data_IF_098305529539
#
_entry.id   IF_098305529539
#
_cell.length_a   1.000
_cell.length_b   1.000
_cell.length_c   1.000
_cell.angle_alpha   90.00
_cell.angle_beta   90.00
_cell.angle_gamma   90.00
#
_symmetry.space_group_name_H-M   'P 1'
#
loop_
_entity.id
_entity.type
_entity.pdbx_description
1 polymer ?
#
# COMPACT_ATOMS: atom_id res chain seq x y z
N UNK A 1 1.05 23.86 4.52
CA UNK A 1 2.04 22.62 4.38
C UNK A 1 1.87 21.75 3.19
N UNK A 2 3.15 21.15 3.05
CA UNK A 2 2.71 20.42 1.56
C UNK A 2 3.36 18.90 1.52
N UNK A 3 2.58 17.86 1.64
CA UNK A 3 2.99 16.32 2.10
C UNK A 3 2.89 15.91 0.67
N UNK A 4 3.41 14.30 0.37
CA UNK A 4 3.61 13.45 -0.42
C UNK A 4 2.16 12.57 -0.67
N UNK A 5 2.01 12.13 -1.94
CA UNK A 5 0.91 10.57 -1.95
C UNK A 5 2.42 10.03 -2.10
N UNK A 6 2.37 8.91 -1.00
CA UNK A 6 3.40 7.53 -1.63
C UNK A 6 2.56 6.50 -2.18
N UNK A 7 2.70 6.37 -3.03
CA UNK A 7 1.87 5.15 -4.09
C UNK A 7 2.80 3.97 -4.06
N UNK A 8 2.46 3.01 -3.18
CA UNK A 8 3.41 2.01 -3.03
C UNK A 8 3.90 0.67 -3.81
N UNK A 9 2.23 1.13 -5.62
CA UNK A 9 2.74 0.18 -6.44
C UNK A 9 3.98 0.47 -7.23
N UNK A 10 3.87 2.39 -7.12
CA UNK A 10 4.83 2.71 -8.43
C UNK A 10 6.26 2.93 -7.34
N UNK A 11 6.51 2.93 -6.33
CA UNK A 11 7.27 3.11 -5.26
C UNK A 11 8.69 1.19 -5.27
N UNK A 12 7.76 0.77 -5.05
CA UNK A 12 7.97 -1.02 -5.19
C UNK A 12 8.99 -0.98 -6.74
N UNK A 13 8.24 -0.35 -7.80
CA UNK A 13 8.83 -0.73 -8.95
C UNK A 13 10.30 0.35 -9.34
N UNK A 14 10.27 1.27 -8.01
CA UNK A 14 11.11 2.63 -8.56
C UNK A 14 12.51 2.00 -7.87
N UNK A 15 11.93 2.06 -6.48
CA UNK A 15 13.08 1.73 -5.89
C UNK A 15 13.16 0.92 -4.95
N UNK A 16 12.36 -0.23 -4.60
CA UNK A 16 12.27 -1.31 -3.84
C UNK A 16 12.28 -0.70 -2.08
N UNK A 17 12.70 -1.76 -1.51
CA UNK A 17 12.88 -1.29 -0.07
C UNK A 17 11.61 -0.60 0.81
N UNK A 18 10.41 -0.46 0.59
CA UNK A 18 9.04 0.12 0.49
C UNK A 18 9.20 0.57 2.50
N UNK A 19 9.66 -0.74 3.12
CA UNK A 19 9.29 -0.42 4.51
C UNK A 19 10.14 0.90 5.08
N UNK A 20 11.12 0.34 4.65
CA UNK A 20 12.81 1.41 5.59
C UNK A 20 12.57 2.82 4.86
N UNK A 21 11.65 3.08 3.81
CA UNK A 21 11.75 4.40 2.78
C UNK A 21 10.57 4.94 3.65
N UNK A 22 9.12 4.07 3.71
CA UNK A 22 8.20 4.51 4.73
C UNK A 22 8.88 5.53 6.44
N UNK A 23 9.40 4.18 6.68
CA UNK A 23 9.76 4.86 7.95
C UNK A 23 10.30 6.15 7.90
N UNK A 24 11.61 6.33 7.25
CA UNK A 24 12.32 7.56 7.06
C UNK A 24 11.93 8.36 6.63
N UNK A 25 10.74 8.55 6.19
CA UNK A 25 9.82 9.57 5.64
C UNK A 25 8.63 9.93 5.62
N UNK A 26 8.06 8.97 7.00
CA UNK A 26 6.91 9.42 7.36
C UNK A 26 6.42 10.92 7.72
N UNK A 27 7.33 11.63 7.67
CA UNK A 27 7.01 12.92 8.48
C UNK A 27 6.94 13.92 7.12
N UNK A 28 6.99 13.69 5.84
CA UNK A 28 6.38 13.86 4.57
C UNK A 28 5.45 13.19 4.19
N UNK A 29 5.14 12.21 4.17
CA UNK A 29 4.33 11.39 3.69
C UNK A 29 2.73 11.47 3.88
N UNK A 30 1.46 12.31 3.41
CA UNK A 30 0.01 12.38 4.23
C UNK A 30 -0.65 11.66 3.50
N UNK A 31 -0.70 10.65 2.40
CA UNK A 31 -1.58 9.63 1.78
C UNK A 31 -0.70 8.55 1.10
N UNK A 32 -1.69 7.48 1.04
CA UNK A 32 -1.05 5.88 0.53
C UNK A 32 -1.89 5.59 -0.53
N UNK A 33 -0.92 4.67 -1.37
CA UNK A 33 -1.96 4.45 -2.64
C UNK A 33 -1.45 2.83 -2.82
N UNK A 34 -2.28 1.53 -2.91
CA UNK A 34 -2.06 0.14 -2.55
C UNK A 34 -2.42 -0.56 -4.02
N UNK A 35 -1.32 -0.92 -4.71
CA UNK A 35 -1.69 -2.01 -5.85
C UNK A 35 -0.81 -3.00 -5.63
N UNK A 36 -1.27 -4.10 -6.54
CA UNK A 36 -0.36 -5.26 -6.80
C UNK A 36 0.59 -5.65 -7.73
N UNK A 37 2.21 -5.76 -7.61
CA UNK A 37 3.17 -5.47 -8.63
C UNK A 37 3.24 -7.13 -9.28
N UNK A 38 3.55 -6.87 -10.36
CA UNK A 38 3.67 -5.97 -11.30
C UNK A 38 2.18 -5.31 -12.08
N UNK A 39 1.43 -5.76 -12.39
CA UNK A 39 0.03 -5.61 -12.64
C UNK A 39 -0.83 -4.52 -12.36
N UNK A 40 -0.51 -3.95 -11.31
CA UNK A 40 -1.41 -3.06 -10.70
C UNK A 40 -2.65 -3.61 -10.53
N UNK A 41 -3.03 -4.90 -10.05
CA UNK A 41 -4.06 -5.46 -10.02
C UNK A 41 -4.28 -6.28 -7.90
N UNK A 42 -4.94 -6.99 -7.65
CA UNK A 42 -5.11 -7.65 -6.36
C UNK A 42 -3.22 -7.51 -5.76
N UNK A 43 -3.90 -7.32 -4.78
CA UNK A 43 -2.81 -6.94 -3.43
C UNK A 43 -2.12 -8.40 -2.38
N UNK A 44 -2.66 -9.63 -3.51
CA UNK A 44 -2.89 -10.43 -2.53
C UNK A 44 -1.49 -11.48 -2.91
N UNK A 45 -1.61 -12.81 -2.49
CA UNK A 45 -0.18 -13.92 -2.55
C UNK A 45 -0.05 -13.95 -3.98
N UNK A 46 -0.44 -13.21 -5.10
CA UNK A 46 -0.50 -13.44 -6.80
C UNK A 46 0.79 -12.05 -7.10
N UNK A 47 1.09 -11.71 -5.76
CA UNK A 47 1.85 -10.70 -6.33
C UNK A 47 3.31 -10.27 -5.34
N UNK A 48 4.43 -9.49 -5.63
CA UNK A 48 5.37 -9.68 -4.84
C UNK A 48 5.49 -9.17 -3.55
N UNK A 49 4.98 -7.92 -3.33
CA UNK A 49 4.61 -6.95 -1.60
C UNK A 49 3.92 -8.26 -0.78
N UNK A 50 4.50 -8.17 0.29
CA UNK A 50 3.78 -8.50 1.67
C UNK A 50 2.75 -7.03 2.06
N UNK A 51 1.55 -7.12 1.94
CA UNK A 51 0.48 -5.70 2.29
C UNK A 51 0.25 -5.68 3.70
N UNK A 52 0.12 -7.03 4.25
CA UNK A 52 -0.41 -6.62 5.46
C UNK A 52 1.30 -6.67 6.58
N UNK A 53 2.24 -6.82 6.27
CA UNK A 53 3.62 -5.96 6.62
C UNK A 53 3.83 -4.71 6.54
N UNK A 54 3.31 -4.29 5.03
CA UNK A 54 3.51 -2.73 4.82
C UNK A 54 2.08 -2.36 5.73
N UNK A 55 1.17 -2.74 5.83
CA UNK A 55 -0.15 -1.93 6.54
C UNK A 55 0.71 -1.83 8.36
N UNK A 56 1.17 -2.75 8.31
CA UNK A 56 1.50 -2.88 10.30
C UNK A 56 2.83 -1.59 10.20
N UNK A 57 3.29 -1.42 9.25
CA UNK A 57 4.36 -0.29 9.53
C UNK A 57 4.22 0.79 9.32
N UNK A 58 2.73 1.03 8.75
CA UNK A 58 1.76 2.26 8.81
C UNK A 58 1.20 2.44 9.52
N UNK A 59 0.79 1.71 10.09
CA UNK A 59 0.16 1.50 11.67
C UNK A 59 0.99 1.52 13.12
N UNK A 60 1.90 1.25 13.32
CA UNK A 60 2.72 1.32 14.31
C UNK A 60 4.13 2.88 14.26
N UNK A 61 3.50 3.50 12.99
CA UNK A 61 3.96 4.53 12.76
C UNK A 61 3.25 6.13 13.69
N UNK A 62 2.25 5.62 13.42
CA UNK A 62 1.16 6.47 14.38
C UNK A 62 0.68 7.25 13.21
N UNK A 63 0.59 6.68 11.75
CA UNK A 63 0.02 7.36 10.88
C UNK A 63 -1.51 7.62 10.87
N UNK A 64 -2.49 8.37 10.77
CA UNK A 64 -3.92 8.55 11.22
C UNK A 64 -4.59 9.11 9.85
N UNK A 65 -3.81 8.92 8.92
CA UNK A 65 -4.50 9.18 7.77
C UNK A 65 -5.20 7.97 7.23
N UNK A 66 -5.48 8.38 5.88
CA UNK A 66 -6.05 7.16 4.96
C UNK A 66 -5.04 6.66 4.01
N UNK A 67 -5.22 4.63 3.61
CA UNK A 67 -4.51 4.18 2.93
C UNK A 67 -6.09 3.87 1.93
N UNK A 68 -5.72 4.05 0.49
CA UNK A 68 -6.49 3.80 -0.68
C UNK A 68 -6.22 2.83 -1.49
N UNK A 69 -7.02 2.31 -2.37
CA UNK A 69 -6.85 0.79 -2.80
C UNK A 69 -7.18 1.44 -3.81
N UNK A 70 -5.73 1.68 -5.01
CA UNK A 70 -6.20 2.00 -6.31
C UNK A 70 -5.27 1.13 -7.05
N UNK A 71 -6.14 -0.02 -7.40
CA UNK A 71 -5.88 -1.53 -8.03
C UNK A 71 -7.51 -1.72 -9.25
N UNK A 72 -6.89 -2.03 -10.44
CA UNK A 72 -7.82 -2.27 -11.33
C UNK A 72 -7.87 -4.56 -11.01
N UNK A 73 -8.86 -4.72 -10.13
CA UNK A 73 -9.16 -6.28 -9.76
C UNK A 73 -9.67 -7.07 -11.61
N UNK A 74 -8.96 -8.31 -11.11
CA UNK A 74 -8.98 -9.26 -12.47
C UNK A 74 -10.21 -10.29 -12.29
N UNK A 75 -10.40 -10.33 -10.77
CA UNK A 75 -11.86 -10.98 -10.50
C UNK A 75 -12.83 -10.72 -9.96
N UNK A 76 -14.01 -11.03 -9.49
CA UNK A 76 -15.09 -9.72 -8.94
C UNK A 76 -14.16 -8.53 -7.73
N UNK A 77 -14.66 -7.57 -8.42
CA UNK A 77 -14.61 -6.47 -7.68
C UNK A 77 -14.55 -6.31 -6.66
N UNK A 78 -15.88 -6.25 -5.48
CA UNK A 78 -16.46 -6.48 -4.11
C UNK A 78 -15.51 -7.08 -3.39
N UNK A 79 -15.26 -8.55 -4.14
CA UNK A 79 -14.42 -9.45 -3.52
C UNK A 79 -13.23 -9.40 -3.57
N UNK A 80 -13.02 -8.92 -4.32
CA UNK A 80 -11.00 -8.06 -4.52
C UNK A 80 -10.71 -6.69 -3.57
N UNK A 81 -11.72 -6.01 -3.40
CA UNK A 81 -11.62 -4.72 -2.74
C UNK A 81 -11.86 -5.21 -1.20
N UNK A 82 -12.97 -5.85 -0.70
CA UNK A 82 -13.10 -6.73 1.04
C UNK A 82 -11.53 -6.84 0.82
N UNK A 83 -11.06 -8.28 0.43
CA UNK A 83 -9.96 -8.82 0.11
C UNK A 83 -9.03 -7.57 0.71
N UNK A 84 -8.34 -6.60 -0.14
CA UNK A 84 -7.36 -5.96 0.09
C UNK A 84 -7.77 -5.00 1.31
N UNK A 85 -8.86 -4.56 1.75
CA UNK A 85 -9.32 -4.23 3.57
C UNK A 85 -9.12 -5.14 4.23
N UNK A 86 -9.21 -6.18 4.40
CA UNK A 86 -8.97 -7.27 4.82
C UNK A 86 -7.26 -7.44 5.60
N UNK A 87 -6.75 -7.98 4.53
CA UNK A 87 -5.15 -7.42 4.47
C UNK A 87 -4.29 -6.27 4.94
N UNK A 88 -4.54 -5.04 4.64
CA UNK A 88 -4.61 -4.01 5.53
C UNK A 88 -4.99 -3.62 7.02
N UNK A 89 -5.70 -4.02 7.33
CA UNK A 89 -6.39 -4.26 8.91
C UNK A 89 -5.50 -5.26 9.78
N UNK A 90 -4.88 -4.15 10.42
CA UNK A 90 -4.14 -4.49 11.42
C UNK A 90 -4.22 -3.85 12.45
#
# INVERSE_FOLDING_TARGET
>A
RVKLLYDIYHMQIMEGNVVDTIKANLGHIGHFHTGGVPGRNEIDETQELNYRRVAQVIADSGYAGYVAHEFVPRRDPMASLRQAAEICTV
#
